data_IF_940655349152
#
_entry.id   IF_940655349152
#
_cell.length_a   1.000
_cell.length_b   1.000
_cell.length_c   1.000
_cell.angle_alpha   90.00
_cell.angle_beta   90.00
_cell.angle_gamma   90.00
#
_symmetry.space_group_name_H-M   'P 1'
#
loop_
_entity.id
_entity.type
_entity.pdbx_description
1 polymer ?
#
# COMPACT_ATOMS: atom_id res chain seq x y z
N UNK A 1 15.10 -2.02 11.37
CA UNK A 1 15.18 -2.53 10.23
C UNK A 1 14.48 -3.21 9.55
N UNK A 2 12.86 -3.28 9.78
CA UNK A 2 11.54 -4.51 9.75
C UNK A 2 11.51 -4.81 8.32
N UNK A 3 10.58 -5.34 7.92
CA UNK A 3 10.12 -6.18 6.43
C UNK A 3 9.11 -5.09 6.32
N UNK A 4 8.48 -4.48 6.98
CA UNK A 4 7.57 -2.84 6.66
C UNK A 4 8.37 -2.27 5.81
N UNK A 5 9.22 -1.64 6.46
CA UNK A 5 10.21 -0.43 5.77
C UNK A 5 10.62 -0.90 4.20
N UNK A 6 11.04 -1.96 4.17
CA UNK A 6 11.33 -2.65 2.60
C UNK A 6 10.45 -2.77 1.60
N UNK A 7 9.00 -2.68 2.26
CA UNK A 7 7.58 -3.16 1.58
C UNK A 7 7.36 -1.74 0.98
N UNK A 8 6.96 -0.68 1.83
CA UNK A 8 6.45 0.37 1.91
C UNK A 8 7.82 1.23 1.20
N UNK A 9 9.05 0.63 0.86
CA UNK A 9 9.99 1.44 -0.08
C UNK A 9 9.63 1.01 -1.58
N UNK A 10 9.28 -0.78 -1.74
CA UNK A 10 8.96 -1.52 -3.21
C UNK A 10 7.60 -0.37 -3.20
N UNK A 11 6.75 -0.28 -2.76
CA UNK A 11 5.64 0.34 -2.84
C UNK A 11 5.72 1.61 -3.67
N UNK A 12 6.26 2.71 -2.75
CA UNK A 12 6.94 3.85 -3.25
C UNK A 12 7.53 3.92 -4.37
N UNK A 13 8.43 2.95 -5.04
CA UNK A 13 9.19 3.13 -6.54
C UNK A 13 8.38 2.37 -7.36
N UNK A 14 7.49 1.57 -6.67
CA UNK A 14 6.03 1.43 -8.14
C UNK A 14 5.70 2.37 -8.44
N UNK A 15 5.08 3.10 -7.27
CA UNK A 15 3.94 4.23 -7.99
C UNK A 15 4.68 5.25 -8.19
N UNK A 16 5.95 5.61 -7.84
CA UNK A 16 6.56 6.40 -8.61
C UNK A 16 7.04 6.44 -10.23
N UNK A 17 7.56 4.62 -10.43
CA UNK A 17 7.94 4.68 -11.30
C UNK A 17 7.09 3.72 -12.47
N UNK A 18 5.56 3.34 -12.15
CA UNK A 18 4.76 3.14 -12.83
C UNK A 18 3.51 4.37 -13.11
N UNK A 19 3.22 5.25 -11.92
CA UNK A 19 2.29 6.61 -11.93
C UNK A 19 2.91 7.58 -12.12
N UNK A 20 2.21 8.90 -12.34
CA UNK A 20 2.79 10.35 -11.89
C UNK A 20 2.56 10.71 -10.24
N UNK A 21 1.69 10.26 -9.69
CA UNK A 21 0.73 10.57 -8.97
C UNK A 21 0.76 9.11 -7.70
N UNK A 22 0.59 9.13 -6.57
CA UNK A 22 0.20 8.54 -5.49
C UNK A 22 -1.36 8.04 -6.08
N UNK A 23 -1.95 9.14 -6.11
CA UNK A 23 -3.39 9.20 -6.16
C UNK A 23 -3.40 8.08 -7.62
N UNK A 24 -3.07 8.43 -8.67
CA UNK A 24 -3.42 7.66 -9.69
C UNK A 24 -3.16 6.04 -9.56
N UNK A 25 -1.82 5.99 -9.21
CA UNK A 25 -1.60 4.29 -8.15
C UNK A 25 -2.98 3.91 -7.19
N UNK A 26 -3.35 4.58 -6.25
CA UNK A 26 -4.14 4.17 -5.46
C UNK A 26 -5.40 3.86 -6.29
N UNK A 27 -6.53 4.86 -6.83
CA UNK A 27 -7.30 4.56 -8.43
C UNK A 27 -6.98 3.61 -9.43
N UNK A 28 -5.57 3.31 -9.69
CA UNK A 28 -5.66 1.72 -10.82
C UNK A 28 -5.45 0.88 -9.51
N UNK A 29 -5.39 0.56 -8.48
CA UNK A 29 -5.49 -0.23 -7.55
C UNK A 29 -6.92 -0.86 -7.33
N UNK A 30 -7.83 0.58 -6.66
CA UNK A 30 -8.86 0.35 -6.04
C UNK A 30 -9.80 0.00 -7.71
N UNK A 31 -10.36 -1.32 -7.78
CA UNK A 31 -10.74 -2.29 -9.11
C UNK A 31 -12.48 -1.41 -9.16
N UNK A 32 -12.81 -1.57 -7.53
CA UNK A 32 -14.11 -0.62 -6.98
C UNK A 32 -14.64 0.39 -7.30
N UNK A 33 -13.36 1.54 -7.29
CA UNK A 33 -13.40 2.79 -7.50
C UNK A 33 -14.31 3.00 -6.34
N UNK A 34 -13.76 2.53 -4.82
CA UNK A 34 -15.15 2.62 -3.61
C UNK A 34 -13.89 3.91 -2.60
N UNK A 35 -12.55 4.64 -3.37
CA UNK A 35 -11.82 4.87 -2.59
C UNK A 35 -11.28 4.37 -1.42
N UNK A 36 -11.38 3.06 -1.31
CA UNK A 36 -10.73 1.83 -0.36
C UNK A 36 -9.95 0.84 -0.86
N UNK A 37 -8.67 0.71 -0.57
CA UNK A 37 -8.25 -0.19 -0.64
C UNK A 37 -8.19 -1.61 -0.06
N UNK A 38 -9.03 -2.59 -0.45
CA UNK A 38 -9.46 -3.94 0.56
C UNK A 38 -8.26 -4.74 0.33
N UNK A 39 -8.01 -5.90 1.32
CA UNK A 39 -7.23 -6.60 0.98
C UNK A 39 -6.34 -7.21 0.11
N UNK A 40 -7.19 -7.91 -0.76
CA UNK A 40 -6.85 -8.62 -2.20
C UNK A 40 -6.47 -7.66 -3.23
N UNK A 41 -6.85 -6.09 -2.74
CA UNK A 41 -6.06 -4.71 -4.03
C UNK A 41 -4.83 -4.55 -3.14
N UNK A 42 -4.59 -4.46 -1.99
CA UNK A 42 -3.42 -4.09 -1.69
C UNK A 42 -2.22 -5.68 -2.04
N UNK A 43 -3.00 -6.91 -2.20
CA UNK A 43 -1.57 -8.21 -2.29
C UNK A 43 -2.02 -7.90 -3.79
N UNK A 44 -2.70 -7.49 -4.66
CA UNK A 44 -2.38 -6.79 -6.19
C UNK A 44 -1.51 -6.10 -6.44
N UNK A 45 -1.39 -5.21 -5.67
CA UNK A 45 -0.45 -3.81 -5.31
C UNK A 45 1.03 -4.24 -5.04
N UNK A 46 1.03 -5.01 -4.10
CA UNK A 46 2.07 -6.01 -3.32
C UNK A 46 2.78 -7.05 -4.49
N UNK A 47 1.83 -7.41 -5.41
CA UNK A 47 2.03 -8.10 -6.68
C UNK A 47 3.13 -7.17 -7.19
N UNK A 48 2.63 -6.13 -8.08
CA UNK A 48 3.22 -5.49 -8.65
C UNK A 48 4.52 -5.03 -8.19
N UNK A 49 4.71 -4.61 -7.00
CA UNK A 49 5.78 -4.03 -6.18
C UNK A 49 6.88 -5.37 -6.19
N UNK A 50 6.79 -6.27 -6.98
CA UNK A 50 7.62 -7.30 -6.63
C UNK A 50 8.02 -7.67 -5.05
N UNK A 51 6.71 -7.93 -4.82
CA UNK A 51 6.90 -8.52 -3.24
C UNK A 51 6.95 -10.19 -3.42
N UNK A 52 7.53 -11.17 -2.43
CA UNK A 52 7.63 -12.34 -2.97
C UNK A 52 5.92 -13.15 -2.57
N UNK A 53 5.68 -13.59 -3.08
CA UNK A 53 4.07 -14.73 -2.75
C UNK A 53 4.02 -14.85 -1.81
N UNK A 54 4.67 -15.68 -1.31
CA UNK A 54 4.66 -16.14 0.47
C UNK A 54 4.61 -15.87 1.50
N UNK A 55 5.20 -14.02 1.34
CA UNK A 55 5.18 -13.11 2.60
C UNK A 55 3.64 -12.22 2.32
N UNK A 56 3.41 -12.23 0.96
CA UNK A 56 2.30 -11.21 1.04
C UNK A 56 1.18 -10.67 0.97
N UNK A 57 0.37 -11.93 1.77
CA UNK A 57 -0.45 -11.95 2.72
C UNK A 57 -0.38 -11.54 3.92
N UNK A 58 0.80 -12.22 4.44
CA UNK A 58 1.52 -11.58 5.70
C UNK A 58 1.54 -9.94 5.55
N UNK A 59 2.18 -9.68 5.17
CA UNK A 59 2.63 -8.14 4.62
C UNK A 59 1.52 -7.44 4.04
N UNK A 60 0.36 -7.60 3.30
CA UNK A 60 -1.29 -6.85 3.16
C UNK A 60 -1.87 -6.87 4.89
N UNK A 61 -1.62 -8.30 5.39
CA UNK A 61 -2.31 -8.09 6.58
C UNK A 61 -1.62 -7.55 8.03
N UNK A 62 -0.83 -6.69 7.72
CA UNK A 62 0.43 -5.99 8.78
C UNK A 62 0.37 -4.52 8.35
N UNK A 63 0.41 -4.18 6.87
CA UNK A 63 -0.15 -2.52 6.71
C UNK A 63 -1.21 -2.50 6.68
N UNK A 64 -2.67 -3.23 6.23
CA UNK A 64 -3.55 -3.18 7.40
C UNK A 64 -3.75 -3.04 8.74
N UNK A 65 -3.41 -3.70 9.35
CA UNK A 65 -3.24 -3.56 10.86
C UNK A 65 -2.31 -2.32 11.61
N UNK A 66 -1.37 -2.18 10.45
CA UNK A 66 -0.68 -0.44 10.65
C UNK A 66 -1.26 0.89 10.60
N UNK A 67 -1.89 0.57 9.27
CA UNK A 67 -2.94 1.86 8.69
C UNK A 67 -4.00 2.00 8.56
N UNK A 68 -5.23 1.09 8.69
CA UNK A 68 -6.12 0.80 8.74
C UNK A 68 -6.78 1.40 10.67
N UNK A 69 -7.11 2.36 10.57
CA UNK A 69 -7.17 3.32 11.27
C UNK A 69 -8.87 3.60 11.71
N UNK A 70 -9.58 2.99 10.51
CA UNK A 70 -10.99 2.91 10.25
C UNK A 70 -11.30 1.39 10.80
N UNK A 71 -10.60 0.67 11.12
CA UNK A 71 -10.83 -0.42 11.60
C UNK A 71 -12.23 -1.38 10.34
N UNK A 72 -12.07 -1.20 9.21
CA UNK A 72 -12.72 -1.29 8.23
C UNK A 72 -12.52 -2.89 7.29
N UNK A 73 -10.80 -3.12 7.73
CA UNK A 73 -10.01 -4.21 6.76
C UNK A 73 -9.95 -3.53 5.51
N UNK A 74 -9.87 -2.42 5.18
CA UNK A 74 -9.52 -1.27 4.16
C UNK A 74 -8.36 -0.75 4.37
N UNK A 75 -7.43 -0.12 3.61
CA UNK A 75 -6.92 1.33 3.38
C UNK A 75 -7.71 2.33 2.62
N UNK A 76 -8.25 3.36 3.28
CA UNK A 76 -9.19 4.51 2.63
C UNK A 76 -8.05 5.47 1.74
N UNK A 77 -8.32 6.45 1.33
CA UNK A 77 -7.20 7.32 0.10
C UNK A 77 -6.03 8.08 1.33
N UNK A 78 -7.01 8.50 2.43
CA UNK A 78 -6.57 9.41 3.80
C UNK A 78 -5.46 8.45 4.40
N UNK A 79 -5.53 7.27 4.34
CA UNK A 79 -4.82 6.19 5.21
C UNK A 79 -3.52 5.97 4.57
N UNK A 80 -3.40 5.73 3.30
CA UNK A 80 -2.59 5.55 2.51
C UNK A 80 -1.60 6.99 2.20
N UNK A 81 -2.45 7.95 1.95
CA UNK A 81 -1.43 9.09 1.63
C UNK A 81 -0.42 9.49 3.17
N UNK A 82 -1.23 9.21 4.60
CA UNK A 82 -0.37 8.96 5.51
C UNK A 82 0.74 7.74 5.58
N UNK A 83 0.12 6.75 4.88
CA UNK A 83 1.47 5.70 4.87
C UNK A 83 2.49 5.97 4.23
N UNK A 84 2.22 6.65 3.06
CA UNK A 84 3.34 7.12 1.80
C UNK A 84 3.98 8.61 2.29
N UNK A 85 3.10 9.31 3.12
CA UNK A 85 3.76 10.29 3.77
C UNK A 85 5.04 10.24 5.13
N UNK A 86 4.32 9.07 5.88
CA UNK A 86 5.23 8.62 6.93
C UNK A 86 6.74 8.11 6.56
N UNK A 87 6.76 7.49 5.38
CA UNK A 87 8.03 7.10 4.43
C UNK A 87 9.31 7.84 4.18
N UNK A 88 8.72 9.46 3.80
CA UNK A 88 8.80 10.53 3.31
C UNK A 88 9.65 11.25 4.99
N UNK A 89 9.60 11.12 5.74
CA UNK A 89 10.04 11.29 7.46
C UNK A 89 11.27 10.54 8.10
N UNK A 90 11.49 9.20 7.36
CA UNK A 90 12.85 8.36 7.96
C UNK A 90 13.99 8.56 7.52
N UNK A 91 13.89 9.88 6.76
CA UNK A 91 15.36 10.16 6.24
C UNK A 91 16.27 11.71 6.38
#
# INVERSE_FOLDING_TARGET
MGAKESILRKIRILITNQFDSPEEAFQFFDSDKNGRLKKTEIKKLLRDAEVNGFIRSFVANELLKGYDKSSDDTISWEEFKVAIAELERDY
#
